data_IF_206350354826
#
_entry.id   IF_206350354826
#
_cell.length_a   1.000
_cell.length_b   1.000
_cell.length_c   1.000
_cell.angle_alpha   90.00
_cell.angle_beta   90.00
_cell.angle_gamma   90.00
#
_symmetry.space_group_name_H-M   'P 1'
#
loop_
_entity.id
_entity.type
_entity.pdbx_description
1 polymer ?
2 water ?
#
# COMPACT_ATOMS: atom_id res chain seq x y z
N UNK A 1 -1.07 4.06 14.26
CA UNK A 1 0.27 3.95 13.59
C UNK A 1 1.33 4.75 14.35
N UNK A 2 2.59 4.42 14.13
CA UNK A 2 3.71 5.18 14.67
C UNK A 2 3.74 6.56 14.02
N UNK A 3 4.31 7.53 14.72
CA UNK A 3 4.52 8.86 14.16
C UNK A 3 5.30 8.81 12.85
N UNK A 4 4.94 9.65 11.90
CA UNK A 4 5.68 9.73 10.63
C UNK A 4 6.21 11.14 10.40
N UNK A 5 7.43 11.22 9.89
CA UNK A 5 8.02 12.49 9.45
C UNK A 5 7.57 12.80 8.03
N UNK A 6 7.70 14.07 7.58
CA UNK A 6 7.38 14.38 6.19
C UNK A 6 8.20 13.63 5.14
N UNK A 7 9.46 13.36 5.43
CA UNK A 7 10.28 12.55 4.54
C UNK A 7 9.72 11.14 4.40
N UNK A 8 9.37 10.56 5.54
CA UNK A 8 8.77 9.22 5.56
C UNK A 8 7.43 9.16 4.81
N UNK A 9 6.59 10.17 5.02
CA UNK A 9 5.33 10.30 4.30
C UNK A 9 5.56 10.36 2.79
N UNK A 10 6.49 11.24 2.39
CA UNK A 10 6.85 11.41 0.99
C UNK A 10 7.34 10.10 0.36
N UNK A 11 8.20 9.38 1.08
CA UNK A 11 8.70 8.09 0.61
C UNK A 11 7.63 7.03 0.51
N UNK A 12 6.77 6.94 1.52
CA UNK A 12 5.67 5.99 1.51
C UNK A 12 4.75 6.23 0.32
N UNK A 13 4.42 7.50 0.08
CA UNK A 13 3.63 7.88 -1.09
C UNK A 13 4.32 7.52 -2.40
N UNK A 14 5.63 7.76 -2.50
CA UNK A 14 6.42 7.43 -3.68
C UNK A 14 6.45 5.92 -3.94
N UNK A 15 6.60 5.14 -2.88
CA UNK A 15 6.64 3.68 -2.99
C UNK A 15 5.29 3.12 -3.41
N UNK A 16 4.21 3.63 -2.82
CA UNK A 16 2.85 3.22 -3.22
C UNK A 16 2.59 3.55 -4.69
N UNK A 17 3.00 4.74 -5.13
CA UNK A 17 2.87 5.12 -6.55
C UNK A 17 3.69 4.22 -7.47
N UNK A 18 4.90 3.86 -7.05
CA UNK A 18 5.76 2.97 -7.83
C UNK A 18 5.18 1.57 -7.93
N UNK A 19 4.64 1.05 -6.83
CA UNK A 19 3.93 -0.24 -6.83
C UNK A 19 2.79 -0.19 -7.84
N UNK A 20 1.95 0.84 -7.73
CA UNK A 20 0.79 1.05 -8.62
C UNK A 20 1.20 1.12 -10.09
N UNK A 21 2.31 1.77 -10.39
CA UNK A 21 2.83 1.86 -11.76
C UNK A 21 3.16 0.50 -12.38
N UNK A 22 3.58 -0.45 -11.54
CA UNK A 22 3.98 -1.78 -11.97
C UNK A 22 2.94 -2.87 -11.84
N UNK A 23 2.04 -2.74 -10.88
CA UNK A 23 1.19 -3.85 -10.43
C UNK A 23 -0.13 -3.31 -9.91
N UNK A 24 -1.22 -3.97 -10.28
CA UNK A 24 -2.54 -3.63 -9.74
C UNK A 24 -2.50 -3.92 -8.23
N UNK A 25 -2.66 -2.87 -7.39
CA UNK A 25 -2.54 -3.11 -5.95
C UNK A 25 -3.60 -4.06 -5.36
N UNK A 26 -4.71 -4.25 -6.07
CA UNK A 26 -5.68 -5.30 -5.76
C UNK A 26 -4.99 -6.63 -5.46
N UNK A 27 -3.96 -6.95 -6.24
CA UNK A 27 -3.23 -8.21 -6.09
C UNK A 27 -2.46 -8.36 -4.79
N UNK A 28 -1.93 -7.25 -4.27
CA UNK A 28 -1.20 -7.27 -2.99
C UNK A 28 -2.11 -6.99 -1.78
N UNK A 29 -3.33 -6.51 -2.04
CA UNK A 29 -4.31 -6.24 -0.97
C UNK A 29 -5.29 -7.39 -0.72
N UNK A 30 -4.98 -8.59 -1.22
CA UNK A 30 -5.84 -9.77 -1.06
C UNK A 30 -6.34 -9.96 0.36
N UNK A 31 -5.42 -10.10 1.30
CA UNK A 31 -5.79 -10.41 2.67
C UNK A 31 -6.59 -9.28 3.34
N UNK A 32 -6.13 -8.02 3.23
CA UNK A 32 -6.94 -6.94 3.79
C UNK A 32 -8.34 -6.83 3.16
N UNK A 33 -8.45 -7.12 1.86
CA UNK A 33 -9.76 -7.14 1.19
C UNK A 33 -10.68 -8.23 1.76
N UNK A 34 -10.14 -9.42 2.01
CA UNK A 34 -10.91 -10.49 2.65
C UNK A 34 -11.35 -10.15 4.06
N UNK A 35 -10.59 -9.28 4.72
CA UNK A 35 -10.86 -8.84 6.08
C UNK A 35 -11.58 -7.49 6.15
N UNK A 36 -12.17 -7.05 5.04
CA UNK A 36 -13.04 -5.87 5.01
C UNK A 36 -12.37 -4.52 5.19
N UNK A 37 -11.11 -4.39 4.77
CA UNK A 37 -10.40 -3.10 4.88
C UNK A 37 -11.17 -2.01 4.14
N UNK A 38 -11.60 -2.34 2.94
CA UNK A 38 -12.45 -1.46 2.13
C UNK A 38 -13.23 -2.34 1.16
N UNK A 39 -14.33 -1.82 0.63
CA UNK A 39 -15.14 -2.58 -0.31
C UNK A 39 -14.47 -2.62 -1.68
N UNK A 40 -14.83 -3.61 -2.50
CA UNK A 40 -14.42 -3.64 -3.90
C UNK A 40 -14.68 -2.34 -4.66
N UNK A 41 -15.87 -1.78 -4.49
CA UNK A 41 -16.23 -0.51 -5.12
C UNK A 41 -15.35 0.65 -4.65
N UNK A 42 -15.06 0.69 -3.34
CA UNK A 42 -14.17 1.71 -2.78
C UNK A 42 -12.76 1.61 -3.33
N UNK A 43 -12.25 0.39 -3.46
CA UNK A 43 -10.92 0.19 -4.06
C UNK A 43 -10.92 0.61 -5.53
N UNK A 44 -11.98 0.25 -6.25
CA UNK A 44 -12.15 0.67 -7.65
C UNK A 44 -12.10 2.18 -7.82
N UNK A 45 -12.75 2.91 -6.91
CA UNK A 45 -12.74 4.37 -6.92
C UNK A 45 -11.35 4.95 -6.66
N UNK A 46 -10.61 4.31 -5.76
CA UNK A 46 -9.22 4.70 -5.47
C UNK A 46 -8.33 4.55 -6.71
N UNK A 47 -8.52 3.49 -7.48
CA UNK A 47 -7.64 3.17 -8.60
C UNK A 47 -8.04 3.74 -9.96
N UNK A 48 -9.32 4.03 -10.17
CA UNK A 48 -9.80 4.60 -11.45
C UNK A 48 -9.44 6.07 -11.60
N UNK A 49 -9.30 6.52 -12.85
CA UNK A 49 -9.23 7.95 -13.20
C UNK A 49 -8.13 8.79 -12.57
N UNK A 50 -6.95 8.23 -12.42
CA UNK A 50 -5.84 8.99 -11.89
C UNK A 50 -4.48 8.41 -12.19
N UNK A 51 -3.48 9.24 -11.92
CA UNK A 51 -2.09 8.88 -12.03
C UNK A 51 -1.74 8.07 -10.79
N UNK A 52 -0.65 7.29 -10.82
CA UNK A 52 -0.27 6.54 -9.61
C UNK A 52 -0.09 7.39 -8.34
N UNK A 53 0.34 8.65 -8.50
CA UNK A 53 0.52 9.56 -7.37
C UNK A 53 -0.79 9.92 -6.68
N UNK A 54 -1.83 10.15 -7.47
CA UNK A 54 -3.13 10.56 -6.92
C UNK A 54 -3.77 9.34 -6.27
N UNK A 55 -3.59 8.18 -6.88
CA UNK A 55 -4.03 6.91 -6.31
C UNK A 55 -3.38 6.65 -4.96
N UNK A 56 -2.06 6.88 -4.88
CA UNK A 56 -1.30 6.72 -3.64
C UNK A 56 -1.82 7.57 -2.50
N UNK A 57 -2.21 8.81 -2.81
CA UNK A 57 -2.75 9.73 -1.81
C UNK A 57 -4.08 9.25 -1.22
N UNK A 58 -4.89 8.57 -2.03
CA UNK A 58 -6.14 7.98 -1.54
C UNK A 58 -5.85 6.65 -0.85
N UNK A 59 -4.95 5.85 -1.43
CA UNK A 59 -4.64 4.52 -0.90
C UNK A 59 -3.98 4.55 0.48
N UNK A 60 -3.16 5.56 0.74
CA UNK A 60 -2.42 5.65 2.01
C UNK A 60 -3.35 5.57 3.24
N UNK A 61 -4.56 6.12 3.15
CA UNK A 61 -5.54 6.05 4.25
C UNK A 61 -5.84 4.62 4.67
N UNK A 62 -5.96 3.74 3.68
CA UNK A 62 -6.25 2.33 3.94
C UNK A 62 -5.00 1.57 4.38
N UNK A 63 -3.85 1.91 3.81
CA UNK A 63 -2.57 1.33 4.21
C UNK A 63 -2.30 1.57 5.70
N UNK A 64 -2.61 2.77 6.19
CA UNK A 64 -2.37 3.10 7.60
C UNK A 64 -3.35 2.46 8.58
N UNK A 65 -4.44 1.87 8.07
CA UNK A 65 -5.38 1.09 8.89
C UNK A 65 -5.07 -0.41 8.93
N UNK A 66 -4.01 -0.86 8.25
CA UNK A 66 -3.66 -2.28 8.24
C UNK A 66 -3.27 -2.77 9.63
N UNK A 67 -3.72 -3.96 9.99
CA UNK A 67 -3.22 -4.65 11.17
C UNK A 67 -1.81 -5.17 10.88
N UNK A 68 -1.04 -5.57 11.92
CA UNK A 68 0.29 -6.11 11.68
C UNK A 68 0.35 -7.28 10.68
N UNK A 69 -0.56 -8.24 10.82
CA UNK A 69 -0.63 -9.39 9.91
C UNK A 69 -1.02 -8.99 8.49
N UNK A 70 -1.90 -8.00 8.39
CA UNK A 70 -2.29 -7.47 7.08
C UNK A 70 -1.13 -6.75 6.39
N UNK A 71 -0.38 -5.97 7.15
CA UNK A 71 0.82 -5.30 6.63
C UNK A 71 1.85 -6.32 6.15
N UNK A 72 2.07 -7.37 6.94
CA UNK A 72 2.98 -8.46 6.53
C UNK A 72 2.49 -9.19 5.29
N UNK A 73 1.19 -9.43 5.20
CA UNK A 73 0.58 -10.09 4.02
C UNK A 73 0.83 -9.28 2.75
N UNK A 74 0.71 -7.96 2.87
CA UNK A 74 0.96 -7.06 1.76
C UNK A 74 2.42 -7.16 1.29
N UNK A 75 3.34 -7.13 2.26
CA UNK A 75 4.78 -7.24 1.97
C UNK A 75 5.08 -8.60 1.32
N UNK A 76 4.55 -9.67 1.90
CA UNK A 76 4.71 -11.02 1.34
C UNK A 76 4.15 -11.12 -0.08
N UNK A 77 3.01 -10.47 -0.32
CA UNK A 77 2.37 -10.48 -1.63
C UNK A 77 3.23 -9.77 -2.70
N UNK A 78 3.83 -8.64 -2.33
CA UNK A 78 4.78 -7.96 -3.22
C UNK A 78 5.92 -8.88 -3.62
N UNK A 79 6.48 -9.59 -2.65
CA UNK A 79 7.56 -10.55 -2.90
C UNK A 79 7.08 -11.70 -3.78
N UNK A 80 5.90 -12.22 -3.49
CA UNK A 80 5.31 -13.32 -4.27
C UNK A 80 5.03 -12.96 -5.73
N UNK A 81 4.78 -11.68 -6.02
CA UNK A 81 4.57 -11.19 -7.39
C UNK A 81 5.85 -10.77 -8.11
N UNK A 82 6.98 -10.79 -7.41
CA UNK A 82 8.30 -10.54 -8.00
C UNK A 82 8.91 -9.18 -7.72
N UNK A 83 8.55 -8.55 -6.59
CA UNK A 83 9.02 -7.20 -6.26
C UNK A 83 9.67 -7.14 -4.88
N UNK A 84 10.88 -7.68 -4.80
CA UNK A 84 11.63 -7.75 -3.55
C UNK A 84 12.03 -6.36 -3.03
N UNK A 85 12.57 -5.53 -3.93
CA UNK A 85 13.02 -4.19 -3.56
C UNK A 85 11.88 -3.30 -3.08
N UNK A 86 10.75 -3.33 -3.78
CA UNK A 86 9.57 -2.57 -3.34
C UNK A 86 9.01 -3.08 -2.02
N UNK A 87 9.04 -4.40 -1.81
CA UNK A 87 8.65 -4.99 -0.53
C UNK A 87 9.53 -4.50 0.62
N UNK A 88 10.84 -4.45 0.37
CA UNK A 88 11.79 -3.96 1.37
C UNK A 88 11.61 -2.48 1.67
N UNK A 89 11.43 -1.68 0.62
CA UNK A 89 11.19 -0.24 0.77
C UNK A 89 9.88 0.05 1.49
N UNK A 90 8.83 -0.68 1.15
CA UNK A 90 7.54 -0.51 1.80
C UNK A 90 7.59 -0.84 3.29
N UNK A 91 8.19 -1.98 3.61
CA UNK A 91 8.38 -2.40 5.02
C UNK A 91 9.15 -1.35 5.84
N UNK A 92 10.15 -0.72 5.21
CA UNK A 92 10.96 0.32 5.85
C UNK A 92 10.15 1.55 6.24
N UNK A 93 9.32 2.04 5.30
CA UNK A 93 8.59 3.30 5.50
C UNK A 93 7.16 3.16 6.04
N UNK A 94 6.66 1.93 6.15
CA UNK A 94 5.37 1.71 6.82
C UNK A 94 5.54 2.03 8.30
N UNK A 95 4.68 2.90 8.86
CA UNK A 95 4.76 3.22 10.29
C UNK A 95 3.91 2.25 11.12
N UNK A 96 4.07 0.96 10.85
CA UNK A 96 3.27 -0.08 11.45
C UNK A 96 4.21 -1.19 11.86
N UNK A 97 3.81 -1.92 12.88
CA UNK A 97 4.59 -3.04 13.39
C UNK A 97 4.23 -4.31 12.62
#
# INVERSE_FOLDING_TARGET
HHHMTPEQREFLLEILAEIIANLDPTKILEEPLRRGLLTPAELQEVLDLKTPEEQAKKLIDFILKLSPAEAQALIDALRAHGYQALADKLKKYLPLE
#
